data_IF_403186016780
#
_entry.id   IF_403186016780
#
_cell.length_a   1.000
_cell.length_b   1.000
_cell.length_c   1.000
_cell.angle_alpha   90.00
_cell.angle_beta   90.00
_cell.angle_gamma   90.00
#
_symmetry.space_group_name_H-M   'P 1'
#
loop_
_entity.id
_entity.type
_entity.pdbx_description
1 polymer ?
#
# COMPACT_ATOMS: atom_id res chain seq x y z
N UNK A 1 -18.94 26.28 -40.54
CA UNK A 1 -18.43 25.31 -39.50
C UNK A 1 -17.50 25.38 -38.87
N UNK A 2 -17.28 25.94 -38.08
CA UNK A 2 -15.78 26.50 -37.34
C UNK A 2 -15.87 25.18 -36.15
N UNK A 3 -15.62 24.41 -36.10
CA UNK A 3 -14.67 23.94 -34.84
C UNK A 3 -13.76 24.14 -33.82
N UNK A 4 -14.70 24.96 -32.63
CA UNK A 4 -13.66 25.10 -31.64
C UNK A 4 -13.05 24.30 -31.05
N UNK A 5 -11.66 24.42 -31.32
CA UNK A 5 -10.69 23.42 -30.88
C UNK A 5 -10.68 24.02 -29.35
N UNK A 6 -10.97 23.38 -28.55
CA UNK A 6 -10.99 23.85 -26.79
C UNK A 6 -9.59 23.89 -26.76
N UNK A 7 -9.27 25.38 -26.44
CA UNK A 7 -7.79 25.38 -26.42
C UNK A 7 -7.47 25.12 -25.10
N UNK A 8 -6.20 24.16 -24.89
CA UNK A 8 -6.24 22.96 -23.23
C UNK A 8 -5.59 23.71 -22.53
N UNK A 9 -6.32 24.03 -21.48
CA UNK A 9 -5.59 24.78 -20.72
C UNK A 9 -4.47 24.12 -19.86
N UNK A 10 -2.76 24.92 -20.23
CA UNK A 10 -1.58 24.09 -19.62
C UNK A 10 -1.26 24.02 -18.19
N UNK A 11 -1.83 24.94 -18.04
CA UNK A 11 -2.35 25.50 -16.43
C UNK A 11 -2.83 24.19 -15.82
N UNK A 12 -3.52 24.10 -16.10
CA UNK A 12 -4.86 22.54 -15.47
C UNK A 12 -3.85 21.71 -15.56
N UNK A 13 -3.46 21.50 -16.62
CA UNK A 13 -2.36 20.09 -17.09
C UNK A 13 -1.28 20.08 -16.17
N UNK A 14 -0.92 21.28 -15.98
CA UNK A 14 0.53 21.87 -14.30
C UNK A 14 0.04 20.97 -13.55
N UNK A 15 -1.29 21.52 -13.03
CA UNK A 15 -1.29 21.60 -11.58
C UNK A 15 -1.70 20.18 -11.25
N UNK A 16 -2.49 19.34 -12.87
CA UNK A 16 -2.90 17.98 -12.53
C UNK A 16 -1.87 17.37 -12.12
N UNK A 17 -0.85 17.57 -12.93
CA UNK A 17 0.80 16.52 -12.48
C UNK A 17 1.41 16.86 -11.79
N UNK A 18 1.75 18.10 -11.31
CA UNK A 18 1.90 18.52 -9.68
C UNK A 18 1.52 17.78 -8.76
N UNK A 19 0.10 17.95 -8.60
CA UNK A 19 -0.87 16.72 -7.54
C UNK A 19 -0.66 15.36 -7.62
N UNK A 20 -0.42 14.58 -8.92
CA UNK A 20 -0.23 13.29 -9.13
C UNK A 20 1.44 12.86 -8.74
N UNK A 21 2.51 13.68 -9.00
CA UNK A 21 3.50 13.84 -8.47
C UNK A 21 3.45 13.59 -7.27
N UNK A 22 3.41 14.82 -6.20
CA UNK A 22 3.08 15.16 -4.89
C UNK A 22 2.29 13.72 -3.94
N UNK A 23 1.30 13.00 -4.76
CA UNK A 23 0.76 12.12 -4.30
C UNK A 23 1.50 11.17 -4.45
N UNK A 24 2.40 10.34 -5.53
CA UNK A 24 3.47 9.07 -5.89
C UNK A 24 4.07 9.37 -4.43
N UNK A 25 4.95 10.79 -4.41
CA UNK A 25 5.90 11.34 -3.45
C UNK A 25 5.27 10.49 -1.90
N UNK A 26 3.95 11.52 -1.54
CA UNK A 26 3.61 10.61 -0.51
C UNK A 26 3.46 9.35 0.17
N UNK A 27 3.09 8.25 -1.23
CA UNK A 27 2.75 7.00 -1.43
C UNK A 27 4.19 6.42 -1.40
N UNK A 28 5.27 6.88 -1.22
CA UNK A 28 6.40 6.26 -0.88
C UNK A 28 6.93 5.97 -2.26
N UNK A 29 6.46 6.09 -3.28
CA UNK A 29 6.37 5.24 -4.83
C UNK A 29 7.87 5.79 -5.02
N UNK A 30 8.93 5.04 -5.70
CA UNK A 30 10.47 5.04 -6.37
C UNK A 30 10.53 5.98 -6.76
N UNK A 31 11.14 6.76 -6.63
CA UNK A 31 11.61 8.16 -7.62
C UNK A 31 12.40 7.98 -8.95
N UNK A 32 12.86 6.88 -9.13
CA UNK A 32 14.01 6.21 -10.08
C UNK A 32 12.62 6.10 -10.88
N UNK A 33 11.79 5.25 -10.84
CA UNK A 33 10.59 4.65 -11.50
C UNK A 33 9.62 6.05 -12.33
N UNK A 34 9.48 7.43 -11.66
CA UNK A 34 8.81 8.05 -12.05
C UNK A 34 9.87 9.64 -12.70
N UNK A 35 11.15 9.65 -12.86
CA UNK A 35 12.27 10.50 -13.37
C UNK A 35 12.11 9.24 -14.43
N UNK A 36 12.25 8.03 -14.58
CA UNK A 36 12.40 7.15 -15.92
C UNK A 36 10.79 7.47 -16.43
N UNK A 37 10.10 7.46 -16.19
CA UNK A 37 8.23 8.53 -17.10
C UNK A 37 8.68 9.69 -17.29
N UNK A 38 9.11 10.33 -16.52
CA UNK A 38 9.45 12.02 -17.10
C UNK A 38 10.26 12.36 -17.61
N UNK A 39 11.59 11.68 -17.91
CA UNK A 39 12.15 11.38 -18.97
C UNK A 39 12.49 10.96 -19.94
N UNK A 40 11.45 9.92 -20.42
CA UNK A 40 10.70 9.38 -21.69
C UNK A 40 10.03 10.57 -22.22
N UNK A 41 9.42 11.20 -21.66
CA UNK A 41 8.37 12.23 -21.76
C UNK A 41 8.72 13.74 -22.19
N UNK A 42 10.36 14.10 -22.21
CA UNK A 42 11.08 15.12 -22.71
C UNK A 42 11.36 16.11 -21.47
N UNK A 43 10.53 15.46 -20.11
CA UNK A 43 11.39 16.67 -18.93
C UNK A 43 12.96 15.91 -18.17
N UNK A 44 13.88 16.87 -18.12
CA UNK A 44 15.24 16.65 -17.83
C UNK A 44 15.22 15.61 -16.48
N UNK A 45 16.31 15.30 -16.82
CA UNK A 45 16.76 13.87 -15.06
C UNK A 45 16.57 14.77 -14.44
N UNK A 46 15.80 14.46 -13.20
CA UNK A 46 16.09 15.14 -11.61
C UNK A 46 16.78 13.87 -10.76
N UNK A 47 17.39 14.67 -9.70
CA UNK A 47 17.98 13.87 -8.75
C UNK A 47 16.95 14.23 -7.52
N UNK A 48 15.58 14.00 -7.22
CA UNK A 48 14.59 13.77 -6.62
C UNK A 48 13.26 14.68 -6.73
N UNK A 49 12.34 14.53 -6.16
CA UNK A 49 10.80 14.94 -6.06
C UNK A 49 11.03 15.90 -6.05
N UNK A 50 11.39 16.76 -5.25
CA UNK A 50 11.53 18.55 -5.17
C UNK A 50 12.04 19.38 -6.52
N UNK A 51 13.31 18.31 -7.30
CA UNK A 51 13.84 18.81 -8.27
C UNK A 51 12.62 18.60 -9.90
N UNK A 52 12.03 17.62 -9.41
CA UNK A 52 11.03 16.92 -10.52
C UNK A 52 10.11 17.93 -10.37
N UNK A 53 9.13 18.25 -9.70
CA UNK A 53 8.23 19.35 -9.07
C UNK A 53 8.20 20.55 -9.66
N UNK A 54 9.63 21.53 -9.29
CA UNK A 54 10.22 22.57 -9.75
C UNK A 54 10.40 22.54 -11.37
N UNK A 55 10.81 21.41 -11.88
CA UNK A 55 10.98 21.43 -13.30
C UNK A 55 9.35 21.28 -14.13
N UNK A 56 8.79 20.57 -13.44
CA UNK A 56 7.21 20.78 -13.92
C UNK A 56 6.65 22.20 -13.95
N UNK A 57 6.88 22.65 -12.69
CA UNK A 57 6.22 23.96 -12.50
C UNK A 57 6.90 25.39 -13.51
N UNK A 58 8.18 24.77 -13.53
CA UNK A 58 9.01 26.10 -14.20
C UNK A 58 9.41 25.79 -16.00
N UNK A 59 8.61 24.46 -16.48
CA UNK A 59 8.54 24.13 -17.81
C UNK A 59 8.45 25.33 -18.50
N UNK A 60 8.84 25.74 -19.68
CA UNK A 60 9.05 27.07 -20.72
C UNK A 60 10.00 26.64 -21.96
N UNK A 61 11.05 25.82 -21.76
CA UNK A 61 11.45 25.30 -23.01
C UNK A 61 11.02 23.71 -24.15
N UNK A 62 11.03 24.02 -25.33
CA UNK A 62 10.88 23.32 -26.09
C UNK A 62 8.97 23.25 -26.47
N UNK A 63 8.51 21.71 -27.01
CA UNK A 63 7.15 21.76 -27.21
C UNK A 63 6.31 21.13 -25.99
N UNK A 64 6.51 22.62 -25.09
CA UNK A 64 5.70 22.86 -23.81
C UNK A 64 4.19 22.06 -24.01
N UNK A 65 3.53 21.92 -24.43
CA UNK A 65 2.47 21.50 -24.89
C UNK A 65 2.47 19.54 -24.57
N UNK A 66 3.25 19.77 -25.80
CA UNK A 66 3.53 18.28 -25.98
C UNK A 66 3.68 17.36 -24.76
N UNK A 67 4.47 17.96 -24.30
CA UNK A 67 5.72 17.13 -23.19
C UNK A 67 4.58 16.64 -22.26
N UNK A 68 4.07 17.92 -21.28
CA UNK A 68 3.14 17.76 -20.41
C UNK A 68 1.98 17.02 -20.88
N UNK A 69 1.38 16.94 -21.95
CA UNK A 69 0.33 16.22 -22.32
C UNK A 69 0.67 14.84 -22.41
N UNK A 70 2.05 14.26 -23.04
CA UNK A 70 2.52 13.12 -22.89
C UNK A 70 3.12 12.35 -21.59
N UNK A 71 3.39 13.20 -21.28
CA UNK A 71 3.91 13.12 -19.68
C UNK A 71 2.68 12.60 -18.60
N UNK A 72 1.66 13.40 -18.32
CA UNK A 72 0.57 13.11 -18.01
C UNK A 72 -0.58 11.94 -18.53
N UNK A 73 -0.84 11.54 -19.67
CA UNK A 73 -0.80 10.07 -20.19
C UNK A 73 -0.33 8.84 -19.81
N UNK A 74 1.43 9.33 -19.78
CA UNK A 74 2.12 8.10 -18.88
C UNK A 74 1.82 8.12 -17.43
N UNK A 75 1.80 9.18 -16.62
CA UNK A 75 1.75 9.36 -15.74
C UNK A 75 0.35 9.28 -15.01
N UNK A 76 -0.70 9.14 -15.13
CA UNK A 76 -2.08 8.79 -15.02
C UNK A 76 -2.34 7.30 -14.93
N UNK A 77 -2.08 6.27 -15.71
CA UNK A 77 -2.20 5.10 -15.53
C UNK A 77 -1.17 4.58 -14.20
N UNK A 78 0.07 5.13 -14.03
CA UNK A 78 0.56 4.86 -12.95
C UNK A 78 0.32 5.32 -11.54
N UNK A 79 -0.18 6.36 -11.42
CA UNK A 79 -1.62 6.53 -10.58
C UNK A 79 -1.83 5.54 -10.05
N UNK A 80 -3.29 5.02 -11.27
CA UNK A 80 -4.01 4.73 -10.90
C UNK A 80 -3.39 3.24 -10.64
N UNK A 81 -2.39 2.56 -10.81
CA UNK A 81 -1.96 1.18 -10.77
C UNK A 81 -1.27 1.14 -9.45
N UNK A 82 -0.65 2.18 -8.86
CA UNK A 82 0.00 2.50 -7.93
C UNK A 82 -1.25 2.93 -6.77
N UNK A 83 -2.57 3.53 -6.78
CA UNK A 83 -3.46 3.48 -6.13
C UNK A 83 -4.18 1.89 -5.99
N UNK A 84 -4.38 1.24 -6.76
CA UNK A 84 -5.20 -0.10 -6.68
C UNK A 84 -4.30 -1.53 -6.01
N UNK A 85 -2.62 -1.01 -6.28
CA UNK A 85 -1.97 -2.98 -5.98
C UNK A 85 -0.86 -2.14 -5.41
N UNK A 86 -0.42 -1.04 -5.25
CA UNK A 86 1.01 -1.02 -4.21
C UNK A 86 0.40 -1.00 -2.65
N UNK A 87 1.17 -2.04 -1.87
CA UNK A 87 1.45 -1.78 -0.52
C UNK A 87 0.19 -1.73 0.62
N UNK A 88 -0.90 -3.18 0.13
CA UNK A 88 -2.17 -3.72 0.39
C UNK A 88 -2.22 -4.10 0.99
N UNK A 89 -3.06 -3.89 2.48
CA UNK A 89 -3.61 -4.86 3.43
C UNK A 89 -4.72 -5.85 3.38
N UNK A 90 -4.96 -6.77 3.41
CA UNK A 90 -6.19 -7.87 2.59
C UNK A 90 -6.12 -8.39 3.83
N UNK A 91 -8.01 -8.86 3.93
CA UNK A 91 -8.75 -10.11 4.35
C UNK A 91 -9.66 -10.22 3.30
N UNK A 92 -9.72 -12.02 3.23
CA UNK A 92 -9.75 -12.67 2.61
C UNK A 92 -11.33 -13.27 2.85
N UNK A 93 -12.42 -13.36 2.50
CA UNK A 93 -13.75 -14.26 2.67
C UNK A 93 -13.76 -15.03 1.98
N UNK A 94 -13.97 -16.45 2.25
CA UNK A 94 -14.28 -17.52 1.28
C UNK A 94 -15.98 -17.21 1.13
N UNK A 95 -16.34 -16.81 0.01
CA UNK A 95 -18.21 -16.98 0.03
C UNK A 95 -18.44 -18.92 -0.55
N UNK A 96 -19.52 -19.07 -0.19
CA UNK A 96 -19.99 -19.97 0.24
C UNK A 96 -20.64 -20.78 -1.11
N UNK A 97 -20.97 -22.11 -1.51
CA UNK A 97 -21.55 -22.18 -2.83
C UNK A 97 -23.15 -21.84 -3.04
N UNK A 98 -23.62 -21.56 -2.03
CA UNK A 98 -25.21 -21.10 -2.26
C UNK A 98 -25.35 -19.13 -2.18
N UNK A 99 -23.70 -18.56 -2.29
CA UNK A 99 -24.57 -17.02 -2.73
C UNK A 99 -24.18 -16.90 -4.55
N UNK A 100 -25.23 -16.18 -4.58
CA UNK A 100 -25.65 -15.71 -6.00
C UNK A 100 -24.12 -14.66 -6.50
N UNK A 101 -23.37 -14.99 -6.78
CA UNK A 101 -22.30 -13.81 -6.98
C UNK A 101 -22.47 -12.60 -8.18
N UNK A 102 -23.65 -13.07 -9.03
CA UNK A 102 -24.31 -11.89 -9.88
C UNK A 102 -24.78 -10.97 -9.60
N UNK A 103 -25.69 -11.46 -8.35
CA UNK A 103 -26.61 -10.54 -7.74
C UNK A 103 -25.60 -9.96 -6.32
N UNK A 104 -24.61 -10.40 -5.90
CA UNK A 104 -23.53 -9.57 -5.29
C UNK A 104 -23.13 -8.54 -6.19
N UNK A 105 -22.34 -8.77 -7.21
CA UNK A 105 -21.76 -7.78 -8.32
C UNK A 105 -22.86 -6.92 -8.34
N UNK A 106 -24.00 -7.19 -8.71
CA UNK A 106 -24.99 -6.00 -8.73
C UNK A 106 -25.40 -5.08 -7.72
N UNK A 107 -24.85 -5.91 -6.78
CA UNK A 107 -25.26 -4.91 -5.36
C UNK A 107 -24.29 -3.71 -4.69
N UNK A 108 -23.38 -4.47 -5.20
CA UNK A 108 -21.37 -4.03 -5.34
C UNK A 108 -21.61 -2.64 -6.17
N UNK A 109 -21.98 -3.12 -7.52
CA UNK A 109 -22.24 -2.25 -8.37
C UNK A 109 -22.86 -0.98 -7.97
N UNK A 110 -24.57 -1.46 -7.21
CA UNK A 110 -25.11 -0.07 -7.26
C UNK A 110 -24.28 0.80 -6.18
N UNK A 111 -23.57 0.36 -5.72
CA UNK A 111 -22.87 1.20 -4.87
C UNK A 111 -21.84 2.20 -5.22
N UNK A 112 -21.50 2.14 -6.71
CA UNK A 112 -20.22 2.73 -7.31
C UNK A 112 -20.91 3.06 -8.84
N UNK A 113 -20.68 4.20 -8.80
CA UNK A 113 -21.42 4.87 -10.24
C UNK A 113 -20.45 5.08 -11.35
N UNK A 114 -18.96 4.74 -11.11
CA UNK A 114 -17.76 5.35 -11.91
C UNK A 114 -17.15 4.01 -12.19
N UNK A 115 -16.47 4.03 -13.74
CA UNK A 115 -15.66 3.40 -13.80
C UNK A 115 -13.98 3.66 -14.03
N UNK A 116 -13.80 4.91 -13.38
CA UNK A 116 -12.36 5.54 -13.58
C UNK A 116 -12.17 6.26 -12.05
N UNK A 117 -11.17 6.88 -11.39
CA UNK A 117 -11.09 7.23 -10.21
C UNK A 117 -10.91 8.90 -10.97
N UNK A 118 -11.98 9.63 -10.30
CA UNK A 118 -11.95 11.31 -10.71
C UNK A 118 -10.40 12.03 -9.92
N UNK A 119 -9.90 12.82 -10.79
CA UNK A 119 -8.76 13.46 -10.19
C UNK A 119 -8.89 14.29 -9.37
N UNK A 120 -10.13 14.81 -8.54
CA UNK A 120 -10.51 15.33 -7.55
C UNK A 120 -9.99 14.19 -6.01
N UNK A 121 -10.10 13.29 -6.49
CA UNK A 121 -9.67 11.74 -5.03
C UNK A 121 -8.36 12.20 -4.84
N UNK A 122 -7.73 12.98 -5.74
CA UNK A 122 -5.80 12.73 -5.53
C UNK A 122 -5.67 13.66 -5.05
N UNK A 123 -6.28 14.44 -4.20
CA UNK A 123 -6.22 15.55 -3.26
C UNK A 123 -6.76 15.29 -1.76
N UNK A 124 -6.14 15.97 -0.73
CA UNK A 124 -6.67 16.33 0.23
C UNK A 124 -7.47 17.78 0.16
N UNK A 125 -9.14 17.25 -0.02
CA UNK A 125 -9.79 18.06 0.25
C UNK A 125 -10.59 18.25 1.73
N UNK A 126 -11.40 18.85 2.07
CA UNK A 126 -12.28 18.96 3.58
C UNK A 126 -13.63 18.11 3.67
N UNK A 127 -14.15 18.40 2.44
CA UNK A 127 -15.47 18.11 2.05
C UNK A 127 -15.37 16.69 1.13
N UNK A 128 -15.02 15.47 1.08
CA UNK A 128 -14.59 14.84 0.31
C UNK A 128 -15.51 13.50 1.35
N UNK A 129 -16.84 13.13 0.44
CA UNK A 129 -17.14 12.21 1.31
C UNK A 129 -16.79 10.65 1.61
N UNK A 130 -16.89 9.82 2.25
CA UNK A 130 -15.93 8.60 2.19
C UNK A 130 -16.94 7.51 1.51
N UNK A 131 -17.03 7.27 0.42
CA UNK A 131 -17.62 6.48 -0.73
C UNK A 131 -16.76 5.49 -1.56
N UNK A 132 -17.47 4.34 -2.01
CA UNK A 132 -17.27 3.92 -3.55
C UNK A 132 -16.97 5.03 -5.11
N UNK A 133 -15.97 5.00 -5.08
CA UNK A 133 -15.39 6.35 -5.77
C UNK A 133 -15.94 6.00 -7.67
N UNK A 134 -14.89 4.43 -7.93
CA UNK A 134 -14.76 3.59 -8.85
C UNK A 134 -14.58 2.09 -9.18
N UNK A 135 -15.31 1.82 -9.97
CA UNK A 135 -14.89 0.54 -10.35
C UNK A 135 -14.39 -0.16 -11.53
N UNK A 136 -13.82 -1.39 -11.23
CA UNK A 136 -12.72 -1.93 -12.10
C UNK A 136 -12.87 -3.31 -12.66
N UNK A 137 -12.69 -3.68 -14.04
CA UNK A 137 -13.74 -4.90 -13.96
C UNK A 137 -12.51 -5.60 -15.04
N UNK A 138 -10.72 -5.82 -14.60
CA UNK A 138 -10.60 -6.55 -15.51
C UNK A 138 -10.43 -7.52 -16.08
N UNK A 139 -11.44 -8.59 -15.42
CA UNK A 139 -11.98 -9.40 -16.39
C UNK A 139 -13.44 -9.92 -15.97
N UNK A 140 -14.31 -11.25 -16.38
CA UNK A 140 -15.42 -11.29 -16.64
C UNK A 140 -15.60 -11.43 -14.84
N UNK A 141 -14.27 -12.43 -13.96
CA UNK A 141 -14.61 -13.28 -13.19
C UNK A 141 -14.23 -12.38 -11.70
N UNK A 142 -13.39 -11.04 -12.39
CA UNK A 142 -13.03 -9.90 -11.20
C UNK A 142 -13.57 -8.41 -11.30
N UNK A 143 -14.25 -8.66 -10.39
CA UNK A 143 -14.37 -6.98 -10.38
C UNK A 143 -13.83 -6.18 -8.72
N UNK A 144 -13.49 -5.13 -9.24
CA UNK A 144 -12.35 -4.44 -7.78
C UNK A 144 -13.46 -2.95 -7.79
N UNK A 145 -13.56 -2.70 -6.81
CA UNK A 145 -14.50 -1.32 -6.33
C UNK A 145 -14.12 -0.46 -5.13
N UNK A 146 -13.57 0.76 -5.48
CA UNK A 146 -12.15 1.67 -5.06
C UNK A 146 -13.35 2.73 -3.99
N UNK A 147 -12.61 2.07 -2.82
CA UNK A 147 -13.49 3.02 -1.03
C UNK A 147 -12.42 4.37 -1.45
N UNK A 148 -13.00 5.32 -1.03
CA UNK A 148 -11.92 6.52 -1.16
C UNK A 148 -12.59 7.36 0.45
N UNK A 149 -10.82 7.10 0.85
CA UNK A 149 -10.99 7.69 2.18
C UNK A 149 -9.71 9.15 2.76
N UNK A 150 -9.71 9.63 3.29
CA UNK A 150 -8.59 10.48 3.50
C UNK A 150 -8.19 9.80 4.99
N UNK A 151 -6.68 9.67 5.36
CA UNK A 151 -5.74 9.11 6.65
C UNK A 151 -4.40 9.67 6.69
N UNK A 152 -4.28 10.03 8.25
CA UNK A 152 -2.91 11.21 8.79
C UNK A 152 -2.42 10.04 9.26
N UNK A 153 -1.31 10.19 9.45
CA UNK A 153 -0.16 9.56 10.07
C UNK A 153 0.95 10.87 10.76
N UNK A 154 1.42 10.51 12.07
CA UNK A 154 2.35 11.34 12.92
C UNK A 154 3.70 10.51 12.48
N UNK A 155 4.66 11.36 12.15
CA UNK A 155 5.95 11.08 12.45
C UNK A 155 6.54 12.43 13.13
N UNK A 156 8.08 11.56 14.07
CA UNK A 156 8.52 12.75 14.37
C UNK A 156 9.78 12.70 13.90
N UNK A 157 10.80 14.57 14.10
CA UNK A 157 11.59 14.36 12.98
C UNK A 157 12.33 15.58 14.03
N UNK A 158 13.55 15.11 14.46
CA UNK A 158 14.48 16.59 14.93
C UNK A 158 14.65 17.84 14.06
N UNK A 159 14.62 18.65 14.47
CA UNK A 159 14.87 20.19 13.87
C UNK A 159 16.81 20.26 13.88
N UNK A 160 16.97 19.55 12.43
CA UNK A 160 18.47 20.38 12.35
C UNK A 160 19.23 21.66 12.57
N UNK A 161 18.33 22.53 12.64
CA UNK A 161 18.33 24.28 12.13
C UNK A 161 19.11 24.43 13.62
N UNK A 162 20.27 24.70 13.89
CA UNK A 162 21.05 25.65 15.29
C UNK A 162 20.37 26.84 15.25
N UNK A 163 20.06 27.27 13.95
CA UNK A 163 19.30 28.69 14.39
C UNK A 163 18.00 28.49 14.94
N UNK A 164 17.52 27.65 14.68
CA UNK A 164 16.08 27.69 15.40
C UNK A 164 16.14 27.06 16.54
N UNK A 165 16.92 26.11 16.89
CA UNK A 165 16.89 25.74 18.36
C UNK A 165 17.39 26.69 18.99
N UNK A 166 18.54 27.38 18.73
CA UNK A 166 18.73 29.19 19.66
C UNK A 166 17.89 30.19 19.53
N UNK A 167 17.32 30.63 18.63
CA UNK A 167 15.71 31.12 18.90
C UNK A 167 14.70 30.63 20.51
N UNK A 168 14.60 29.33 20.15
CA UNK A 168 13.74 28.89 21.78
C UNK A 168 14.90 28.94 23.15
N UNK A 169 16.08 29.37 22.48
CA UNK A 169 16.70 29.18 23.60
C UNK A 169 16.99 30.86 24.35
N UNK A 170 16.84 31.79 23.48
CA UNK A 170 16.27 32.99 23.91
C UNK A 170 14.77 33.37 24.33
N UNK A 171 14.48 32.26 24.56
CA UNK A 171 12.88 32.34 25.15
C UNK A 171 12.87 31.67 26.33
N UNK A 172 14.11 30.97 26.99
CA UNK A 172 13.74 30.90 28.04
C UNK A 172 13.89 31.52 29.53
N UNK A 173 14.00 31.37 30.91
CA UNK A 173 13.47 32.20 31.55
C UNK A 173 15.18 32.97 31.91
N UNK A 174 14.79 34.13 31.98
CA UNK A 174 16.65 34.61 31.65
C UNK A 174 17.16 34.69 33.12
N UNK A 175 16.10 34.86 33.91
CA UNK A 175 16.72 34.56 35.64
C UNK A 175 17.67 33.36 35.82
N UNK A 176 17.06 32.26 34.99
CA UNK A 176 17.88 30.92 35.39
C UNK A 176 19.02 30.20 34.18
N UNK A 177 20.12 30.79 34.49
CA UNK A 177 21.35 30.37 33.89
C UNK A 177 21.73 28.85 33.65
N UNK A 178 21.14 27.89 34.20
CA UNK A 178 20.57 26.72 34.55
C UNK A 178 20.17 25.99 32.95
N UNK A 179 19.21 26.99 32.49
CA UNK A 179 18.22 26.26 31.08
C UNK A 179 19.02 26.48 29.60
N UNK A 180 19.05 25.03 29.39
CA UNK A 180 19.31 25.17 27.78
C UNK A 180 18.65 23.78 27.05
N UNK A 181 17.49 24.33 26.06
CA UNK A 181 17.33 23.34 24.80
C UNK A 181 18.16 22.73 23.79
N UNK A 182 18.70 21.57 24.43
CA UNK A 182 19.59 20.78 23.57
C UNK A 182 19.22 20.70 22.69
N UNK A 183 17.79 20.18 22.50
CA UNK A 183 17.15 19.38 21.12
C UNK A 183 15.10 20.03 20.55
N UNK A 184 15.34 20.27 19.63
CA UNK A 184 13.60 20.07 19.49
C UNK A 184 13.21 19.07 18.59
N UNK A 185 11.85 18.60 18.93
CA UNK A 185 11.49 17.02 18.37
C UNK A 185 10.18 17.98 17.26
N UNK A 186 10.04 18.15 16.30
CA UNK A 186 9.06 18.14 15.42
C UNK A 186 7.81 16.92 15.18
N UNK A 187 6.79 17.24 15.71
CA UNK A 187 5.51 16.36 15.31
C UNK A 187 4.82 16.94 13.83
N UNK A 188 4.95 16.04 12.96
CA UNK A 188 4.55 16.58 12.13
C UNK A 188 3.53 14.99 11.51
N UNK A 189 2.08 15.89 11.43
CA UNK A 189 1.07 15.08 10.63
C UNK A 189 1.06 15.06 9.28
N UNK A 190 1.14 14.71 8.64
CA UNK A 190 0.77 13.49 7.13
C UNK A 190 -0.66 13.34 6.89
N UNK A 191 -1.35 14.06 6.11
CA UNK A 191 -2.62 13.22 5.61
C UNK A 191 -2.28 12.99 4.13
N UNK A 192 -2.77 12.01 3.75
CA UNK A 192 -3.12 10.95 2.56
C UNK A 192 -4.42 10.78 1.56
N UNK A 193 -4.77 10.99 0.73
CA UNK A 193 -5.71 9.95 0.42
C UNK A 193 -5.71 8.74 0.16
N UNK A 194 -6.52 8.03 0.68
CA UNK A 194 -6.35 6.27 0.45
C UNK A 194 -7.36 5.91 -0.48
N UNK A 195 -7.08 4.63 -1.06
CA UNK A 195 -7.53 4.11 -2.02
C UNK A 195 -7.64 2.52 -1.47
N UNK A 196 -8.89 2.35 -0.33
CA UNK A 196 -9.10 0.57 -0.17
C UNK A 196 -10.45 0.33 -1.07
N UNK A 197 -10.28 -0.93 -1.47
CA UNK A 197 -10.44 -1.77 -2.35
C UNK A 197 -11.64 -3.00 -1.08
N UNK A 198 -12.72 -3.22 -2.12
CA UNK A 198 -13.35 -4.59 -2.30
C UNK A 198 -13.16 -4.89 -3.55
N UNK A 199 -12.85 -6.27 -3.48
CA UNK A 199 -12.89 -7.31 -4.40
C UNK A 199 -13.53 -8.46 -4.31
N UNK A 200 -14.62 -8.44 -5.43
CA UNK A 200 -15.10 -10.00 -5.63
C UNK A 200 -14.44 -10.95 -6.69
N UNK A 201 -14.05 -11.89 -6.61
CA UNK A 201 -13.68 -12.53 -7.56
C UNK A 201 -14.00 -13.93 -7.51
N UNK A 202 -15.20 -14.21 -8.58
CA UNK A 202 -15.96 -15.36 -9.12
C UNK A 202 -15.25 -16.45 -9.62
N UNK A 203 -13.79 -16.49 -9.90
CA UNK A 203 -13.37 -17.75 -10.00
C UNK A 203 -12.73 -18.35 -8.84
N UNK A 204 -12.17 -17.52 -8.04
CA UNK A 204 -11.82 -18.00 -6.44
C UNK A 204 -12.60 -18.00 -5.73
N UNK A 205 -14.04 -17.73 -6.05
CA UNK A 205 -14.87 -17.25 -5.13
C UNK A 205 -14.71 -17.04 -3.48
N UNK A 206 -14.45 -15.89 -3.89
CA UNK A 206 -13.67 -15.18 -2.63
C UNK A 206 -14.52 -13.66 -2.78
N UNK A 207 -14.25 -13.15 -1.36
CA UNK A 207 -14.15 -11.42 -1.49
C UNK A 207 -13.15 -11.03 -0.68
N UNK A 208 -12.59 -10.01 -1.24
CA UNK A 208 -11.42 -9.49 -0.67
C UNK A 208 -12.05 -8.03 0.03
N UNK A 209 -11.59 -7.35 1.19
CA UNK A 209 -11.49 -6.39 1.78
C UNK A 209 -10.01 -6.32 1.93
N UNK A 210 -9.76 -4.80 1.11
CA UNK A 210 -8.05 -4.35 1.11
C UNK A 210 -8.29 -2.99 1.33
N UNK A 211 -6.70 -2.90 2.66
CA UNK A 211 -6.62 -1.39 3.16
C UNK A 211 -5.46 -1.14 2.13
N UNK A 212 -5.42 0.40 2.29
CA UNK A 212 -4.06 1.16 1.43
C UNK A 212 -2.92 1.49 2.51
N UNK A 213 -1.64 1.42 1.88
CA UNK A 213 -0.87 1.85 1.98
C UNK A 213 -0.21 1.04 3.52
N UNK A 214 -0.62 -0.05 3.69
CA UNK A 214 -0.02 -0.99 5.26
C UNK A 214 1.15 -0.86 5.70
N UNK A 215 2.15 -0.82 5.09
CA UNK A 215 3.35 0.04 5.63
C UNK A 215 3.53 1.14 5.96
N UNK A 216 2.69 2.33 5.64
CA UNK A 216 2.78 3.77 6.26
C UNK A 216 1.77 3.79 7.27
N UNK A 217 0.42 3.34 7.07
CA UNK A 217 -0.54 3.27 8.49
C UNK A 217 0.18 2.49 9.88
N UNK A 218 -0.07 2.68 11.28
CA UNK A 218 -0.56 1.69 12.29
C UNK A 218 -1.21 0.45 12.04
N UNK A 219 -0.82 -0.51 12.28
CA UNK A 219 -1.75 -2.06 12.45
C UNK A 219 -3.23 -1.18 13.07
N UNK A 220 -3.31 -0.67 13.98
CA UNK A 220 -4.79 -0.65 15.01
C UNK A 220 -5.54 0.72 14.18
N UNK A 221 -4.99 1.29 13.23
CA UNK A 221 -5.31 2.19 12.30
C UNK A 221 -6.09 1.53 10.92
N UNK A 222 -5.43 0.79 10.81
CA UNK A 222 -6.10 -0.77 9.31
C UNK A 222 -6.98 -1.20 10.22
N UNK A 223 -6.94 -2.22 11.20
CA UNK A 223 -7.82 -2.36 11.83
C UNK A 223 -9.72 -1.83 12.05
N UNK A 224 -9.01 -0.62 12.47
CA UNK A 224 -10.64 0.33 12.59
C UNK A 224 -11.09 0.75 10.82
N UNK A 225 -10.12 0.80 10.11
CA UNK A 225 -10.64 1.27 8.72
C UNK A 225 -11.62 -0.33 8.09
N UNK A 226 -10.52 -1.54 8.47
CA UNK A 226 -11.13 -2.84 7.70
C UNK A 226 -12.25 -3.00 8.71
N UNK A 227 -12.36 -3.20 10.60
CA UNK A 227 -14.52 -3.30 10.78
C UNK A 227 -15.08 -2.28 10.20
N UNK A 228 -14.35 -0.85 9.73
CA UNK A 228 -15.45 0.04 9.13
C UNK A 228 -16.19 -0.58 7.92
N UNK A 229 -15.49 -0.93 7.10
CA UNK A 229 -15.73 -1.47 5.38
C UNK A 229 -16.28 -2.67 5.16
N UNK A 230 -16.06 -3.78 6.56
CA UNK A 230 -17.06 -4.86 6.76
C UNK A 230 -18.21 -4.94 7.01
N UNK A 231 -18.85 -3.87 7.86
CA UNK A 231 -19.67 -3.49 8.33
C UNK A 231 -20.38 -2.91 7.73
N UNK A 232 -19.86 -1.77 6.38
CA UNK A 232 -20.49 -1.46 5.49
C UNK A 232 -21.11 -2.99 4.15
N UNK A 233 -20.14 -3.44 4.12
CA UNK A 233 -20.30 -4.88 3.40
C UNK A 233 -21.33 -6.11 3.58
N UNK A 234 -21.08 -6.31 5.39
CA UNK A 234 -22.16 -7.17 5.86
C UNK A 234 -23.73 -6.79 5.34
N UNK A 235 -23.86 -5.33 5.41
CA UNK A 235 -24.72 -5.15 5.12
C UNK A 235 -25.73 -5.16 3.63
N UNK A 236 -24.58 -5.32 2.97
CA UNK A 236 -25.10 -6.51 1.59
C UNK A 236 -25.66 -7.57 1.85
N UNK A 237 -27.27 -7.78 1.35
CA UNK A 237 -27.52 -9.25 1.34
C UNK A 237 -26.47 -10.53 0.81
N UNK A 238 -26.86 -11.76 1.32
CA UNK A 238 -26.05 -12.72 1.47
C UNK A 238 -24.17 -12.49 1.98
N UNK A 239 -23.90 -11.45 2.55
CA UNK A 239 -22.79 -11.45 3.03
C UNK A 239 -23.10 -11.45 5.27
N UNK A 240 -23.71 -11.32 5.34
CA UNK A 240 -23.95 -11.32 6.96
C UNK A 240 -23.42 -12.05 8.11
N UNK A 241 -22.85 -13.63 7.39
CA UNK A 241 -22.39 -14.61 8.26
C UNK A 241 -20.80 -14.81 7.42
N UNK A 242 -20.31 -13.34 6.63
CA UNK A 242 -18.74 -14.05 5.86
C UNK A 242 -17.74 -13.60 7.31
N UNK A 243 -17.16 -15.31 6.85
CA UNK A 243 -15.85 -14.76 8.10
C UNK A 243 -14.04 -14.66 7.81
N UNK A 244 -14.11 -14.25 8.24
CA UNK A 244 -12.09 -14.02 7.48
C UNK A 244 -11.40 -15.26 7.53
N UNK A 245 -10.52 -15.66 6.80
CA UNK A 245 -9.56 -16.56 6.82
C UNK A 245 -8.49 -16.50 7.77
N UNK A 246 -8.52 -17.55 8.45
CA UNK A 246 -7.20 -17.41 9.23
C UNK A 246 -5.54 -18.05 8.77
N UNK A 247 -4.93 -16.84 8.35
CA UNK A 247 -3.72 -17.52 7.49
C UNK A 247 -2.67 -17.71 8.22
N UNK A 248 -2.93 -18.14 9.60
CA UNK A 248 -1.84 -18.63 10.98
C UNK A 248 -1.34 -20.21 10.53
N UNK A 249 -1.56 -20.60 9.45
CA UNK A 249 -0.94 -21.78 8.92
C UNK A 249 -0.34 -21.87 7.42
N UNK A 250 -0.40 -20.46 6.93
CA UNK A 250 -0.30 -19.98 5.81
C UNK A 250 1.24 -20.11 5.90
N UNK A 251 2.03 -19.39 7.41
CA UNK A 251 3.22 -19.02 7.88
C UNK A 251 4.10 -20.25 7.56
N UNK A 252 3.92 -21.21 7.49
CA UNK A 252 4.70 -22.60 7.66
C UNK A 252 4.84 -23.15 6.96
N UNK A 253 3.18 -23.35 5.73
CA UNK A 253 3.23 -23.55 4.48
C UNK A 253 4.13 -22.95 3.66
N UNK A 254 4.05 -21.57 3.67
CA UNK A 254 4.75 -21.03 2.72
C UNK A 254 6.22 -21.06 2.74
N UNK A 255 6.77 -21.19 4.19
CA UNK A 255 7.82 -21.45 4.59
C UNK A 255 8.63 -22.78 3.98
N UNK A 256 7.86 -24.15 4.14
CA UNK A 256 8.39 -24.72 3.49
C UNK A 256 8.16 -25.01 1.43
N UNK A 257 7.10 -24.10 1.11
CA UNK A 257 6.74 -24.13 -0.15
C UNK A 257 7.99 -23.87 -1.18
N UNK A 258 7.99 -24.46 -1.98
CA UNK A 258 9.77 -24.73 -2.71
C UNK A 258 9.28 -23.08 -3.99
N UNK A 259 8.32 -23.00 -4.49
CA UNK A 259 8.06 -22.22 -5.04
C UNK A 259 7.76 -20.37 -4.37
N UNK A 260 8.54 -19.38 -5.07
CA UNK A 260 9.20 -18.00 -4.63
C UNK A 260 10.31 -18.06 -3.42
N UNK A 261 10.52 -17.07 -3.48
CA UNK A 261 11.48 -16.51 -2.78
C UNK A 261 11.72 -15.81 -0.83
N UNK A 262 11.88 -16.99 0.22
CA UNK A 262 11.74 -15.95 1.32
C UNK A 262 12.76 -15.32 1.46
N UNK A 263 12.36 -14.12 1.72
CA UNK A 263 13.37 -13.09 2.04
C UNK A 263 13.16 -12.23 3.56
N UNK A 264 11.87 -13.07 3.83
CA UNK A 264 11.80 -12.70 5.63
C UNK A 264 11.12 -13.87 6.39
N UNK A 265 11.96 -13.77 7.58
CA UNK A 265 10.95 -15.09 7.80
C UNK A 265 11.10 -14.57 9.90
N UNK A 266 10.29 -14.60 11.03
CA UNK A 266 10.30 -14.56 12.27
C UNK A 266 10.12 -15.88 13.00
N UNK A 267 11.07 -16.36 13.93
CA UNK A 267 10.30 -17.87 14.47
C UNK A 267 11.15 -17.58 16.29
N UNK A 268 10.78 -18.82 16.72
CA UNK A 268 11.04 -18.88 17.90
C UNK A 268 11.46 -20.59 17.85
N UNK A 269 12.74 -20.78 18.53
CA UNK A 269 12.68 -22.08 18.90
C UNK A 269 12.07 -22.54 20.37
N UNK A 270 11.12 -23.73 19.89
CA UNK A 270 10.84 -24.99 21.23
C UNK A 270 11.48 -24.38 22.55
N UNK A 271 10.37 -23.73 23.30
CA UNK A 271 10.75 -23.31 24.39
C UNK A 271 11.35 -22.03 24.81
N UNK A 272 11.10 -21.17 23.81
CA UNK A 272 10.96 -19.58 23.69
C UNK A 272 12.54 -19.16 23.76
N UNK A 273 13.64 -20.01 23.96
CA UNK A 273 14.71 -20.07 24.10
C UNK A 273 15.45 -18.92 23.05
N UNK A 274 15.70 -19.12 22.15
CA UNK A 274 16.08 -18.24 21.30
C UNK A 274 14.87 -17.37 19.98
N UNK A 275 14.84 -16.34 19.84
CA UNK A 275 13.93 -15.99 19.41
C UNK A 275 14.42 -15.45 17.71
N UNK A 276 14.82 -15.58 16.78
CA UNK A 276 15.01 -14.95 15.37
C UNK A 276 14.34 -14.21 14.42
N UNK A 277 14.93 -12.99 14.02
CA UNK A 277 14.21 -12.32 12.59
C UNK A 277 14.81 -12.36 11.43
N UNK A 278 15.18 -12.86 10.46
CA UNK A 278 16.15 -13.33 9.89
C UNK A 278 15.23 -12.37 8.32
N UNK A 279 16.01 -11.34 7.86
CA UNK A 279 15.41 -10.49 6.70
C UNK A 279 16.41 -10.10 5.96
N UNK A 280 16.37 -10.43 4.57
CA UNK A 280 17.34 -9.64 3.08
C UNK A 280 16.54 -8.53 2.31
N UNK A 281 17.60 -7.72 2.32
CA UNK A 281 17.01 -6.77 0.85
C UNK A 281 16.96 -7.14 -0.94
N UNK A 282 18.39 -7.89 -0.77
CA UNK A 282 18.30 -8.65 -2.24
C UNK A 282 17.37 -9.73 -2.83
N UNK A 283 17.13 -9.12 -3.90
CA UNK A 283 16.06 -9.40 -4.85
C UNK A 283 16.10 -11.39 -4.73
N UNK A 284 17.30 -12.07 -4.82
CA UNK A 284 17.78 -12.70 -4.99
C UNK A 284 18.18 -13.99 -3.88
N UNK A 285 18.08 -13.42 -2.52
CA UNK A 285 18.74 -14.59 -2.02
C UNK A 285 17.50 -14.72 -1.07
N UNK A 286 17.60 -16.14 -0.42
CA UNK A 286 16.48 -16.84 0.00
C UNK A 286 17.18 -16.63 1.38
N UNK A 287 16.91 -16.01 2.51
CA UNK A 287 16.72 -16.30 3.99
C UNK A 287 17.00 -17.87 4.34
N UNK A 288 16.28 -18.68 4.00
CA UNK A 288 16.04 -20.42 4.23
C UNK A 288 17.56 -20.84 3.88
N UNK A 289 18.41 -20.09 2.96
CA UNK A 289 20.08 -20.35 2.73
C UNK A 289 21.00 -19.52 3.22
N UNK A 290 20.65 -18.88 3.79
CA UNK A 290 21.37 -17.99 4.75
C UNK A 290 22.24 -18.93 5.85
N UNK A 291 23.61 -18.93 5.69
CA UNK A 291 24.44 -20.10 6.94
C UNK A 291 24.36 -19.65 8.16
N UNK A 292 23.52 -18.72 8.38
CA UNK A 292 23.39 -18.25 9.71
C UNK A 292 21.63 -19.08 10.22
N UNK A 293 20.88 -19.10 9.27
CA UNK A 293 19.60 -19.64 9.91
C UNK A 293 20.07 -21.54 9.60
N UNK A 294 20.60 -21.45 8.36
CA UNK A 294 20.55 -23.00 8.31
C UNK A 294 21.62 -23.50 9.55
N UNK A 295 22.41 -23.08 9.95
CA UNK A 295 23.39 -23.72 11.24
C UNK A 295 22.48 -23.26 12.28
N UNK A 296 21.78 -22.30 12.51
CA UNK A 296 20.81 -22.19 14.05
C UNK A 296 19.92 -23.19 13.89
N UNK A 297 18.80 -23.27 12.69
CA UNK A 297 18.24 -24.30 12.83
C UNK A 297 17.85 -25.67 12.80
N UNK A 298 19.67 -26.00 12.88
CA UNK A 298 20.31 -27.54 12.51
C UNK A 298 19.38 -28.18 13.85
N UNK A 299 18.83 -29.19 14.08
CA UNK A 299 18.37 -30.01 15.64
C UNK A 299 17.04 -28.96 15.99
N UNK A 300 16.61 -28.21 15.72
CA UNK A 300 15.79 -27.27 16.67
C UNK A 300 14.42 -27.52 15.81
N UNK A 301 13.07 -27.13 16.58
CA UNK A 301 11.46 -27.47 16.44
C UNK A 301 11.38 -25.97 16.42
N UNK A 302 11.22 -25.34 15.16
CA UNK A 302 11.05 -23.79 15.06
C UNK A 302 9.27 -23.65 14.86
N UNK A 303 8.73 -22.65 16.01
CA UNK A 303 7.92 -22.21 15.63
C UNK A 303 7.66 -20.66 14.94
N UNK A 304 7.15 -20.70 13.35
CA UNK A 304 7.59 -19.55 12.59
C UNK A 304 6.20 -18.48 13.21
N UNK A 305 6.34 -17.47 13.37
CA UNK A 305 5.24 -16.59 13.46
C UNK A 305 5.01 -15.62 12.86
N UNK A 306 5.95 -15.32 11.60
CA UNK A 306 6.23 -14.67 10.79
C UNK A 306 6.92 -14.91 9.80
N UNK A 307 6.39 -14.63 8.29
CA UNK A 307 6.58 -14.80 6.63
C UNK A 307 6.38 -14.06 5.88
N UNK A 308 7.90 -13.68 5.38
CA UNK A 308 7.68 -12.56 3.54
C UNK A 308 8.39 -12.87 2.32
N UNK A 309 7.54 -13.63 1.40
CA UNK A 309 7.64 -14.41 0.62
C UNK A 309 7.43 -13.75 -1.05
N UNK A 310 8.35 -13.82 -1.98
CA UNK A 310 8.12 -13.31 -3.02
C UNK A 310 8.03 -14.01 -4.15
N UNK A 311 6.88 -14.15 -4.55
CA UNK A 311 6.32 -14.87 -6.06
C UNK A 311 6.81 -14.26 -7.67
N UNK A 312 7.21 -15.39 -8.53
CA UNK A 312 7.69 -14.83 -9.91
C UNK A 312 6.44 -14.88 -10.52
N UNK A 313 5.97 -13.79 -10.90
CA UNK A 313 4.48 -13.99 -12.04
C UNK A 313 4.55 -13.63 -13.41
N UNK A 314 5.89 -14.41 -13.86
CA UNK A 314 7.03 -14.47 -15.11
C UNK A 314 7.49 -13.47 -15.89
N UNK A 315 6.89 -12.20 -15.45
CA UNK A 315 7.14 -10.66 -15.47
C UNK A 315 7.91 -10.09 -15.31
N UNK A 316 7.60 -10.27 -13.74
CA UNK A 316 7.74 -9.48 -12.36
C UNK A 316 8.15 -10.45 -10.96
N UNK A 317 8.17 -9.48 -9.76
CA UNK A 317 7.96 -10.30 -8.67
C UNK A 317 6.71 -9.35 -7.68
N UNK A 318 5.86 -10.14 -7.06
CA UNK A 318 5.04 -9.71 -5.71
C UNK A 318 5.67 -10.48 -4.88
N UNK A 319 5.01 -9.49 -3.70
CA UNK A 319 5.20 -9.98 -2.45
C UNK A 319 4.00 -10.45 -1.71
N UNK A 320 3.90 -11.51 -0.72
CA UNK A 320 2.96 -12.15 0.59
C UNK A 320 3.73 -11.96 1.66
N UNK A 321 3.21 -10.97 2.65
CA UNK A 321 3.34 -11.31 4.24
C UNK A 321 2.67 -11.39 4.84
N UNK A 322 2.76 -12.16 5.76
CA UNK A 322 2.00 -12.62 6.82
C UNK A 322 2.82 -13.06 8.16
N UNK A 323 1.90 -11.83 9.18
CA UNK A 323 3.25 -12.14 10.58
C UNK A 323 1.96 -11.23 11.47
N UNK A 324 2.59 -11.94 12.80
CA UNK A 324 2.52 -11.71 14.36
C UNK A 324 3.61 -10.72 14.43
N UNK A 325 3.48 -9.69 15.40
CA UNK A 325 4.17 -9.36 16.70
C UNK A 325 5.30 -10.43 17.41
N UNK A 326 6.39 -10.05 17.99
CA UNK A 326 6.45 -10.92 18.85
C UNK A 326 5.63 -11.28 20.13
N UNK A 327 5.28 -9.91 20.31
CA UNK A 327 4.13 -9.49 21.70
C UNK A 327 3.03 -10.77 21.30
N UNK A 328 2.16 -10.61 20.24
CA UNK A 328 1.25 -11.06 20.11
C UNK A 328 1.70 -12.53 20.03
N UNK A 329 2.36 -12.72 19.66
CA UNK A 329 2.74 -14.39 19.68
C UNK A 329 3.30 -15.28 20.56
N UNK A 330 3.95 -14.07 21.65
CA UNK A 330 4.31 -14.58 22.98
C UNK A 330 2.96 -14.58 24.15
N UNK A 331 1.72 -13.89 23.31
CA UNK A 331 0.46 -13.92 24.38
C UNK A 331 -0.26 -15.15 24.04
N UNK A 332 -0.54 -15.73 22.76
CA UNK A 332 -0.97 -17.09 22.17
C UNK A 332 -0.32 -17.20 20.87
N UNK A 333 0.54 -18.49 20.65
CA UNK A 333 0.87 -19.08 19.38
C UNK A 333 -0.10 -19.35 18.48
N UNK A 334 -1.37 -19.35 19.39
CA UNK A 334 -2.40 -19.84 18.58
C UNK A 334 -3.28 -18.83 17.52
N UNK A 335 -2.93 -17.34 17.93
CA UNK A 335 -3.34 -16.24 17.48
C UNK A 335 -3.52 -15.98 16.40
N UNK A 336 -5.36 -15.84 15.94
CA UNK A 336 -5.53 -16.13 14.59
C UNK A 336 -4.67 -14.54 13.37
N UNK A 337 -4.64 -15.15 11.96
CA UNK A 337 -3.99 -13.72 11.33
C UNK A 337 -4.95 -13.56 10.36
N UNK A 338 -5.82 -12.38 10.39
CA UNK A 338 -6.95 -12.19 9.79
C UNK A 338 -6.58 -10.98 8.32
N UNK A 339 -5.13 -10.65 8.61
CA UNK A 339 -5.09 -9.71 7.60
C UNK A 339 -3.38 -10.30 6.86
N UNK A 340 -3.58 -10.43 5.63
CA UNK A 340 -1.85 -10.47 5.09
C UNK A 340 -1.58 -8.86 4.32
N UNK A 341 -0.44 -8.84 4.03
CA UNK A 341 -0.17 -7.51 3.47
C UNK A 341 0.60 -7.76 2.06
N UNK A 342 0.08 -7.37 0.94
CA UNK A 342 0.44 -8.05 -0.34
C UNK A 342 1.58 -6.45 -0.77
N UNK A 343 2.77 -6.60 -1.84
CA UNK A 343 3.47 -5.86 -2.11
C UNK A 343 3.54 -6.20 -3.47
N UNK A 344 4.32 -5.15 -4.32
CA UNK A 344 4.79 -5.28 -5.21
C UNK A 344 4.12 -5.60 -6.12
N UNK A 345 3.00 -5.40 -6.29
CA UNK A 345 1.53 -5.83 -7.36
C UNK A 345 1.52 -4.38 -7.99
N UNK A 346 1.09 -4.99 -9.81
CA UNK A 346 1.12 -4.20 -10.42
C UNK A 346 -0.05 -4.15 -11.25
N UNK A 347 -0.95 -4.99 -11.33
CA UNK A 347 -2.50 -5.48 -11.83
C UNK A 347 -2.63 -6.25 -11.03
N UNK A 348 -3.71 -6.74 -11.46
CA UNK A 348 -5.09 -7.89 -11.12
C UNK A 348 -4.51 -9.28 -11.08
N UNK A 349 -4.21 -9.50 -12.11
CA UNK A 349 -3.87 -10.91 -12.28
C UNK A 349 -2.45 -11.37 -10.50
N UNK A 350 -1.52 -10.34 -11.07
CA UNK A 350 -0.89 -10.44 -9.50
C UNK A 350 -1.34 -10.06 -7.90
N UNK A 351 -2.39 -9.91 -7.90
CA UNK A 351 -3.52 -10.18 -7.08
C UNK A 351 -4.12 -11.01 -6.57
N UNK A 352 -4.53 -11.48 -7.89
CA UNK A 352 -5.37 -12.61 -7.78
C UNK A 352 -4.43 -14.15 -7.45
N UNK A 353 -3.33 -13.78 -8.03
CA UNK A 353 -1.84 -14.92 -7.71
C UNK A 353 -1.62 -14.81 -6.72
N UNK A 354 -1.42 -13.62 -5.86
CA UNK A 354 -1.53 -13.68 -4.41
C UNK A 354 -2.23 -14.07 -3.30
N UNK A 355 -3.64 -13.73 -3.64
CA UNK A 355 -4.68 -14.36 -3.20
C UNK A 355 -4.94 -15.65 -3.01
N UNK A 356 -4.54 -16.49 -4.16
CA UNK A 356 -4.57 -17.74 -4.42
C UNK A 356 -3.40 -18.92 -3.87
N UNK A 357 -2.05 -17.66 -3.92
CA UNK A 357 -0.78 -18.12 -2.65
C UNK A 357 -1.53 -18.26 -1.22
N UNK A 358 -2.09 -17.52 -0.73
CA UNK A 358 -2.68 -17.64 0.50
C UNK A 358 -3.46 -18.99 0.78
N UNK A 359 -4.73 -18.63 -0.15
CA UNK A 359 -5.07 -19.79 -0.24
C UNK A 359 -5.07 -20.81 -0.11
N UNK A 360 -4.06 -21.48 -0.77
CA UNK A 360 -3.75 -22.65 -1.38
C UNK A 360 -2.81 -23.04 -0.15
N UNK A 361 -1.75 -21.71 0.69
CA UNK A 361 -1.11 -22.71 2.09
C UNK A 361 -2.29 -22.36 3.27
N UNK A 362 -3.71 -21.84 2.92
CA UNK A 362 -4.12 -21.52 4.19
C UNK A 362 -4.65 -22.57 4.97
#
# INVERSE_FOLDING_TARGET
MNSKVESIDLEVIRADLLKKVNLLRKRRYPFSSINEIAEKNGISSSNGYDSLLKKILQLSKGDVSKILIDFQKALTPEVVKHCLYANKAISIYKLSDGVDLNDLEKSLNALTPNLSIDNKYYSIETDIEKDFIARFSPDDDMSIFVYHDQRSYVFRSKEESSTIINSFNEELDPLDENQEILELIKVIKVTIPTFDFVVLDKRLKILIIGFDLAYVFPKAMINKALDQLENKIKKIKGLNHINRLNFRNAIENMEIETDGIVFGHAFCSSGGTFNHLGKTSSKRADVRKDSFFTKGSTGEILDYYGIRKRYNTGKRDCAVTVALSYREYKASALTPIYVAVLDYMQDANDLRYCCKKLLDNS
#
